data_IF_137164506857
#
_entry.id   IF_137164506857
#
_cell.length_a   1.000
_cell.length_b   1.000
_cell.length_c   1.000
_cell.angle_alpha   90.00
_cell.angle_beta   90.00
_cell.angle_gamma   90.00
#
_symmetry.space_group_name_H-M   'P 1'
#
loop_
_entity.id
_entity.type
_entity.pdbx_description
1 polymer ?
#
# COMPACT_ATOMS: atom_id res chain seq x y z
N UNK A 1 -5.82 19.17 -0.23
CA UNK A 1 -5.00 19.23 1.20
C UNK A 1 -3.54 19.39 1.52
N UNK A 2 -2.68 18.55 0.86
CA UNK A 2 -1.32 18.78 1.93
C UNK A 2 -0.79 19.93 0.83
N UNK A 3 -1.29 20.35 -0.39
CA UNK A 3 -0.79 21.82 -1.11
C UNK A 3 -1.43 23.01 -0.48
N UNK A 4 -2.33 22.80 0.16
CA UNK A 4 -3.34 24.08 0.73
C UNK A 4 -2.28 23.92 2.29
N UNK A 5 -1.34 23.39 2.57
CA UNK A 5 -0.74 23.28 4.21
C UNK A 5 1.13 23.88 3.46
N UNK A 6 1.10 24.31 2.58
CA UNK A 6 2.00 24.09 1.84
C UNK A 6 3.29 23.20 1.51
N UNK A 7 2.88 21.80 1.90
CA UNK A 7 3.68 20.92 1.72
C UNK A 7 3.87 20.53 -0.06
N UNK A 8 4.83 20.00 -0.28
CA UNK A 8 5.36 19.18 -0.79
C UNK A 8 5.03 17.98 -1.17
N UNK A 9 4.65 17.06 -2.18
CA UNK A 9 4.24 16.08 -2.56
C UNK A 9 4.75 15.00 -3.58
N UNK A 10 5.33 13.81 -3.47
CA UNK A 10 5.64 13.26 -4.66
C UNK A 10 4.97 11.85 -4.29
N UNK A 11 4.60 11.16 -5.67
CA UNK A 11 3.69 9.97 -5.70
C UNK A 11 4.85 8.76 -5.62
N UNK A 12 5.69 8.46 -4.87
CA UNK A 12 6.77 7.41 -5.19
C UNK A 12 6.38 6.07 -5.83
N UNK A 13 4.87 5.96 -5.70
CA UNK A 13 4.42 4.85 -6.41
C UNK A 13 2.75 4.16 -6.02
N UNK A 14 1.83 4.06 -6.57
CA UNK A 14 0.58 3.27 -6.42
C UNK A 14 0.98 1.66 -6.10
N UNK A 15 -0.33 1.20 -5.46
CA UNK A 15 -0.72 -0.21 -5.07
C UNK A 15 -1.80 -0.65 -4.99
N UNK A 16 -2.34 -1.73 -5.23
CA UNK A 16 -3.87 -2.05 -5.06
C UNK A 16 -3.34 -2.93 -3.68
N UNK A 17 -4.93 -2.59 -2.74
CA UNK A 17 -5.06 -3.17 -1.42
C UNK A 17 -6.31 -4.19 -1.92
N UNK A 18 -6.29 -5.44 -1.36
CA UNK A 18 -7.77 -5.67 -1.23
C UNK A 18 -7.67 -6.19 0.45
N UNK A 19 -8.44 -5.76 1.02
CA UNK A 19 -8.88 -5.57 2.50
C UNK A 19 -9.93 -6.53 3.09
N UNK A 20 -10.08 -7.59 3.57
CA UNK A 20 -10.84 -9.30 3.82
C UNK A 20 -10.58 -8.60 5.42
N UNK A 21 -11.96 -7.50 5.65
CA UNK A 21 -12.03 -7.30 7.18
C UNK A 21 -12.47 -8.65 8.33
N UNK A 22 -13.24 -9.46 7.72
CA UNK A 22 -13.82 -10.94 8.10
C UNK A 22 -12.72 -11.80 8.58
N UNK A 23 -11.65 -12.09 7.75
CA UNK A 23 -10.42 -12.72 7.48
C UNK A 23 -9.67 -12.13 8.27
N UNK A 24 -9.63 -10.93 8.38
CA UNK A 24 -8.45 -10.07 8.72
C UNK A 24 -7.60 -10.14 8.36
N UNK A 25 -7.53 -10.32 6.84
CA UNK A 25 -6.12 -10.27 5.59
C UNK A 25 -5.78 -8.89 4.97
N UNK A 26 -4.76 -8.30 4.83
CA UNK A 26 -4.80 -7.28 3.53
C UNK A 26 -3.70 -7.55 3.13
N UNK A 27 -4.18 -8.01 1.33
CA UNK A 27 -3.12 -8.03 0.57
C UNK A 27 -2.98 -7.06 0.00
N UNK A 28 -1.66 -6.63 -0.50
CA UNK A 28 -0.83 -5.33 -0.99
C UNK A 28 -0.35 -5.81 -2.44
N UNK A 29 -0.69 -5.46 -3.66
CA UNK A 29 -0.04 -6.37 -4.80
C UNK A 29 -0.24 -4.64 -5.63
N UNK A 30 1.02 -5.10 -6.81
CA UNK A 30 1.18 -4.62 -7.97
C UNK A 30 0.04 -3.89 -8.69
N UNK A 31 0.17 -2.26 -8.93
CA UNK A 31 -0.27 -1.93 -10.00
C UNK A 31 0.03 -1.72 -10.97
N UNK A 32 -0.58 -2.06 -12.10
CA UNK A 32 0.58 -1.84 -13.38
C UNK A 32 -0.64 -0.37 -13.81
N UNK A 33 0.17 0.37 -14.21
CA UNK A 33 0.52 1.74 -14.92
C UNK A 33 0.96 2.87 -14.56
N UNK A 34 1.93 4.04 -15.07
CA UNK A 34 2.17 4.88 -14.96
C UNK A 34 3.36 5.55 -13.75
N UNK A 35 3.49 4.47 -12.62
CA UNK A 35 4.33 4.67 -11.80
C UNK A 35 5.55 3.73 -11.77
N UNK A 36 6.77 4.44 -10.99
CA UNK A 36 7.97 3.45 -11.68
C UNK A 36 7.98 2.33 -10.59
N UNK A 37 9.06 1.43 -10.03
CA UNK A 37 9.19 0.33 -9.26
C UNK A 37 9.15 0.74 -7.63
N UNK A 38 7.85 0.87 -7.33
CA UNK A 38 7.75 1.06 -5.55
C UNK A 38 8.83 0.17 -5.24
N UNK A 39 9.53 0.67 -3.86
CA UNK A 39 9.93 0.50 -2.74
C UNK A 39 8.90 -0.68 -2.01
N UNK A 40 9.22 -1.95 -2.03
CA UNK A 40 8.26 -2.81 -1.49
C UNK A 40 7.92 -2.85 -0.31
N UNK A 41 8.55 -2.66 0.92
CA UNK A 41 8.31 -2.42 2.46
C UNK A 41 7.70 -1.27 2.96
N UNK A 42 7.48 -0.32 2.17
CA UNK A 42 7.18 1.06 2.73
C UNK A 42 5.69 1.48 3.31
N UNK A 43 4.36 0.13 2.72
CA UNK A 43 3.26 0.12 2.53
C UNK A 43 3.24 -1.22 3.89
N UNK A 44 3.53 -2.14 3.84
CA UNK A 44 3.57 -2.95 4.67
C UNK A 44 3.77 -3.00 5.98
N UNK A 45 5.02 -1.93 6.05
CA UNK A 45 5.40 -1.32 7.62
C UNK A 45 4.33 -0.52 8.23
N UNK A 46 3.55 0.24 7.18
CA UNK A 46 2.98 1.27 7.75
C UNK A 46 0.94 0.31 7.98
N UNK A 47 1.05 -0.81 7.14
CA UNK A 47 -0.08 -1.32 8.04
C UNK A 47 -0.33 -2.23 8.93
N UNK A 48 1.38 -2.77 9.10
CA UNK A 48 1.39 -3.40 10.04
C UNK A 48 1.04 -2.93 11.64
N UNK A 49 2.00 -1.62 11.66
CA UNK A 49 1.79 -0.45 12.62
C UNK A 49 0.26 0.01 13.15
N UNK A 50 -0.69 -0.17 11.77
CA UNK A 50 -1.66 0.23 11.84
C UNK A 50 -2.90 -0.82 12.36
N UNK A 51 -2.44 -1.82 11.70
CA UNK A 51 -3.29 -3.00 12.13
C UNK A 51 -2.60 -4.25 12.26
N UNK A 52 -2.10 -4.54 13.70
CA UNK A 52 -0.70 -5.22 14.12
C UNK A 52 -1.82 -6.91 14.41
N UNK A 53 -3.39 -6.91 14.64
CA UNK A 53 -3.78 -8.34 14.31
C UNK A 53 -4.41 -8.16 13.20
N UNK A 54 -3.64 -7.88 11.92
CA UNK A 54 -4.12 -8.28 10.60
C UNK A 54 -3.06 -9.11 9.63
N UNK A 55 -3.14 -10.23 9.14
CA UNK A 55 -2.18 -10.57 8.14
C UNK A 55 -1.81 -10.44 7.22
N UNK A 56 -0.98 -9.37 7.21
CA UNK A 56 -0.08 -8.47 5.95
C UNK A 56 0.60 -9.18 4.72
N UNK A 57 -0.02 -9.76 3.77
CA UNK A 57 0.91 -10.05 2.78
C UNK A 57 0.85 -9.28 1.42
N UNK A 58 1.85 -9.84 0.65
CA UNK A 58 1.88 -8.90 -0.56
C UNK A 58 2.96 -9.81 -1.70
N UNK A 59 2.23 -9.78 -2.87
CA UNK A 59 2.50 -10.51 -4.32
C UNK A 59 2.49 -9.71 -5.20
N UNK A 60 3.23 -10.36 -6.38
CA UNK A 60 3.36 -9.92 -7.94
C UNK A 60 3.15 -10.13 -8.67
N UNK A 61 2.04 -11.21 -8.90
CA UNK A 61 1.63 -11.63 -10.05
C UNK A 61 0.10 -11.91 -9.67
N UNK A 62 -0.79 -11.64 -10.07
CA UNK A 62 -2.54 -11.47 -10.01
C UNK A 62 -3.36 -10.77 -10.55
N UNK A 63 -3.40 -10.76 -11.96
CA UNK A 63 -4.67 -10.77 -12.65
C UNK A 63 -5.17 -12.18 -12.49
#
# INVERSE_FOLDING_TARGET
ELKKQRYDCECLAARRILHQSEEKTIYVYKFATGFGRANRSVPTEKLKVKHPDYEITWGGEGY
#
